data_IF_499095443666
#
_entry.id   IF_499095443666
#
_cell.length_a   1.000
_cell.length_b   1.000
_cell.length_c   1.000
_cell.angle_alpha   90.00
_cell.angle_beta   90.00
_cell.angle_gamma   90.00
#
_symmetry.space_group_name_H-M   'P 1'
#
loop_
_entity.id
_entity.type
_entity.pdbx_description
1 polymer ?
#
# COMPACT_ATOMS: atom_id res chain seq x y z
N UNK A 1 24.16 6.41 19.34
CA UNK A 1 23.00 5.11 19.46
C UNK A 1 22.33 6.00 20.66
N UNK A 2 20.73 6.01 20.13
CA UNK A 2 20.19 6.30 21.66
C UNK A 2 19.98 4.80 22.52
N UNK A 3 19.89 5.28 23.21
CA UNK A 3 19.18 4.47 24.49
C UNK A 3 17.85 3.57 24.16
N UNK A 4 17.27 4.92 23.28
CA UNK A 4 15.88 4.04 23.20
C UNK A 4 15.97 2.72 21.59
N UNK A 5 16.70 2.50 21.31
CA UNK A 5 17.17 1.52 20.20
C UNK A 5 17.60 0.68 20.84
N UNK A 6 18.15 0.32 21.75
CA UNK A 6 18.47 -0.39 22.90
C UNK A 6 17.35 -1.23 23.44
N UNK A 7 16.46 -0.10 24.34
CA UNK A 7 15.47 -0.81 24.95
C UNK A 7 14.44 -1.48 23.85
N UNK A 8 14.40 -1.10 22.83
CA UNK A 8 13.16 -1.80 21.64
C UNK A 8 13.98 -3.61 21.30
N UNK A 9 14.98 -3.82 21.43
CA UNK A 9 15.55 -4.90 21.26
C UNK A 9 14.99 -5.73 21.71
N UNK A 10 15.17 -6.16 23.49
CA UNK A 10 14.57 -6.71 24.26
C UNK A 10 13.43 -6.43 24.88
N UNK A 11 12.33 -5.37 24.23
CA UNK A 11 11.15 -5.44 24.48
C UNK A 11 10.23 -6.69 23.46
N UNK A 12 9.57 -7.84 24.54
CA UNK A 12 9.13 -8.52 24.01
C UNK A 12 7.58 -8.70 23.67
N UNK A 13 6.95 -6.99 23.23
CA UNK A 13 5.50 -6.87 22.61
C UNK A 13 5.75 -6.27 21.62
N UNK A 14 6.93 -4.99 21.52
CA UNK A 14 7.62 -5.21 20.10
C UNK A 14 8.37 -6.19 19.32
N UNK A 15 8.75 -7.03 19.46
CA UNK A 15 9.63 -8.43 18.85
C UNK A 15 8.03 -9.25 17.87
N UNK A 16 6.58 -9.10 19.09
CA UNK A 16 5.92 -9.66 18.47
C UNK A 16 5.78 -8.65 17.51
N UNK A 17 5.23 -7.73 17.88
CA UNK A 17 4.60 -6.51 16.73
C UNK A 17 5.88 -6.86 15.58
N UNK A 18 7.04 -6.67 15.40
CA UNK A 18 7.68 -7.10 14.59
C UNK A 18 8.04 -8.10 13.46
N UNK A 19 7.34 -9.65 14.41
CA UNK A 19 7.29 -11.07 13.67
C UNK A 19 5.97 -11.10 13.19
N UNK A 20 4.90 -9.97 13.48
CA UNK A 20 3.56 -9.95 12.77
C UNK A 20 3.83 -9.48 11.65
N UNK A 21 4.64 -7.83 11.68
CA UNK A 21 5.10 -7.13 10.84
C UNK A 21 5.54 -8.09 9.42
N UNK A 22 6.52 -8.59 9.71
CA UNK A 22 7.48 -9.02 9.08
C UNK A 22 6.60 -10.02 8.12
N UNK A 23 5.85 -11.31 8.85
CA UNK A 23 5.12 -12.45 8.30
C UNK A 23 4.06 -11.80 7.57
N UNK A 24 3.57 -10.87 8.08
CA UNK A 24 2.38 -10.38 6.82
C UNK A 24 2.59 -9.58 5.54
N UNK A 25 3.61 -8.92 6.04
CA UNK A 25 4.05 -8.15 4.80
C UNK A 25 4.77 -8.77 3.68
N UNK A 26 6.24 -10.35 4.76
CA UNK A 26 6.19 -11.11 3.17
C UNK A 26 4.99 -11.86 2.61
N UNK A 27 3.63 -12.28 3.53
CA UNK A 27 2.62 -13.04 2.64
C UNK A 27 1.98 -12.02 1.78
N UNK A 28 2.30 -10.74 2.13
CA UNK A 28 1.78 -9.42 0.92
C UNK A 28 2.50 -9.66 -0.62
N UNK A 29 3.90 -9.04 -0.26
CA UNK A 29 4.45 -9.43 -1.28
C UNK A 29 5.02 -10.22 -1.70
N UNK A 30 4.61 -11.90 -1.71
CA UNK A 30 4.34 -12.76 -2.39
C UNK A 30 2.87 -13.12 -2.87
N UNK A 31 1.93 -12.39 -2.32
CA UNK A 31 0.71 -12.67 -3.09
C UNK A 31 0.78 -11.30 -4.45
N UNK A 32 1.51 -9.94 -4.43
CA UNK A 32 1.52 -9.38 -5.00
C UNK A 32 2.10 -9.66 -6.53
N UNK A 33 3.78 -10.18 -5.98
CA UNK A 33 4.07 -11.08 -7.03
C UNK A 33 3.24 -12.15 -8.16
N UNK A 34 2.37 -13.01 -7.06
CA UNK A 34 1.55 -14.02 -7.91
C UNK A 34 0.49 -13.00 -9.04
N UNK A 35 0.46 -12.16 -8.62
CA UNK A 35 -0.64 -11.03 -9.64
C UNK A 35 0.54 -10.42 -10.67
N UNK A 36 1.09 -9.62 -10.23
CA UNK A 36 2.49 -9.38 -11.13
C UNK A 36 2.31 -10.00 -12.48
N UNK A 37 2.91 -11.66 -12.21
CA UNK A 37 3.28 -12.53 -12.83
C UNK A 37 1.69 -12.84 -13.90
N UNK A 38 0.49 -12.78 -13.02
CA UNK A 38 -0.17 -12.85 -13.78
C UNK A 38 -0.94 -12.29 -14.95
N UNK A 39 -0.49 -10.96 -14.53
CA UNK A 39 -0.83 -9.30 -15.65
C UNK A 39 0.13 -9.54 -16.54
N UNK A 40 1.35 -9.78 -16.24
CA UNK A 40 2.37 -9.98 -17.26
C UNK A 40 2.29 -11.05 -18.21
N UNK A 41 1.76 -12.05 -17.51
CA UNK A 41 1.74 -13.51 -18.63
C UNK A 41 0.50 -13.01 -19.32
N UNK A 42 -0.34 -11.99 -19.26
CA UNK A 42 -1.40 -11.64 -19.64
C UNK A 42 -1.35 -10.64 -21.17
N UNK A 43 -0.27 -9.80 -20.61
CA UNK A 43 0.08 -8.75 -21.59
C UNK A 43 1.69 -8.52 -21.65
N UNK A 44 2.24 -9.44 -21.94
CA UNK A 44 3.51 -9.54 -21.26
C UNK A 44 4.86 -8.81 -22.45
N UNK A 45 4.09 -7.94 -23.16
CA UNK A 45 4.57 -6.92 -24.17
C UNK A 45 4.57 -5.55 -23.61
N UNK A 46 3.23 -5.31 -22.94
CA UNK A 46 2.70 -3.97 -22.14
C UNK A 46 3.22 -3.84 -20.65
N UNK A 47 3.25 -4.90 -20.03
CA UNK A 47 3.75 -5.17 -18.65
C UNK A 47 4.89 -5.87 -18.48
N UNK A 48 6.06 -5.54 -19.23
CA UNK A 48 7.14 -6.27 -19.78
C UNK A 48 7.86 -5.77 -18.20
N UNK A 49 8.71 -6.68 -17.55
CA UNK A 49 9.53 -5.96 -16.18
C UNK A 49 8.52 -5.80 -15.19
N UNK A 50 7.40 -6.34 -15.10
CA UNK A 50 6.41 -6.51 -13.67
C UNK A 50 6.06 -7.54 -12.95
N UNK A 51 7.06 -8.73 -13.28
CA UNK A 51 7.49 -9.37 -12.60
C UNK A 51 8.74 -9.05 -11.41
N UNK A 52 9.74 -8.26 -12.47
CA UNK A 52 10.86 -7.98 -11.33
C UNK A 52 10.31 -7.11 -10.47
N UNK A 53 9.24 -5.81 -10.71
CA UNK A 53 8.67 -5.30 -10.06
C UNK A 53 7.63 -5.52 -8.16
N UNK A 54 6.89 -6.89 -8.77
CA UNK A 54 6.81 -7.82 -7.46
C UNK A 54 7.49 -8.21 -7.00
N UNK A 55 8.79 -8.66 -7.29
CA UNK A 55 9.76 -9.07 -6.06
C UNK A 55 10.32 -7.67 -5.54
N UNK A 56 10.11 -6.67 -6.04
CA UNK A 56 10.73 -5.40 -4.94
C UNK A 56 9.85 -4.65 -4.55
N UNK A 57 8.57 -5.19 -4.78
CA UNK A 57 7.65 -4.63 -4.55
C UNK A 57 7.30 -4.31 -2.84
N UNK A 58 7.29 -2.87 -1.88
CA UNK A 58 7.16 -2.60 -0.62
C UNK A 58 8.48 -3.49 0.01
N UNK A 59 9.43 -3.26 -0.77
CA UNK A 59 11.05 -3.87 0.25
C UNK A 59 11.47 -2.79 0.81
N UNK A 60 10.88 -1.12 0.50
CA UNK A 60 11.13 0.07 1.37
C UNK A 60 10.79 0.02 2.52
N UNK A 61 9.67 -0.87 2.75
CA UNK A 61 8.51 -1.04 4.52
C UNK A 61 9.86 -1.87 5.18
N UNK A 62 11.00 -2.39 4.93
CA UNK A 62 12.17 -3.34 5.89
C UNK A 62 13.08 -2.42 5.93
N UNK A 63 12.82 -0.89 5.25
CA UNK A 63 14.11 -0.56 5.94
C UNK A 63 13.74 1.57 6.13
N UNK A 64 14.82 2.31 6.90
CA UNK A 64 14.50 3.17 6.97
C UNK A 64 14.18 4.62 6.24
N UNK A 65 13.00 4.87 6.18
CA UNK A 65 12.46 5.38 7.50
C UNK A 65 11.24 4.88 7.78
N UNK A 66 11.27 3.52 7.04
CA UNK A 66 9.77 3.09 6.88
C UNK A 66 9.76 1.98 8.14
N UNK A 67 10.31 0.71 8.33
CA UNK A 67 10.60 -0.26 8.62
C UNK A 67 9.85 0.31 10.62
N UNK A 68 10.49 1.61 11.05
CA UNK A 68 10.11 0.82 12.65
C UNK A 68 8.68 1.82 12.53
N UNK A 69 8.52 2.72 11.96
CA UNK A 69 6.77 2.83 11.86
C UNK A 69 5.58 1.85 11.30
N UNK A 70 6.16 1.24 10.34
CA UNK A 70 5.38 0.27 10.02
C UNK A 70 4.94 -0.63 10.52
N UNK A 71 6.14 -1.50 12.09
CA UNK A 71 5.32 -2.29 12.47
C UNK A 71 4.55 -2.12 13.40
N UNK A 72 4.12 -0.40 13.75
CA UNK A 72 2.86 -0.19 14.90
C UNK A 72 2.06 -0.10 13.62
N UNK A 73 1.95 0.26 12.83
CA UNK A 73 0.93 0.37 12.16
C UNK A 73 0.17 -0.72 11.20
N UNK A 74 0.85 -1.35 10.74
CA UNK A 74 0.66 -2.98 10.69
C UNK A 74 -0.41 -3.45 12.09
N UNK A 75 0.49 -3.22 13.34
CA UNK A 75 -0.20 -3.64 14.43
C UNK A 75 -1.37 -2.99 14.70
N UNK A 76 -1.58 -1.78 14.67
CA UNK A 76 -2.64 -1.06 15.08
C UNK A 76 -3.82 -1.62 13.95
N UNK A 77 -3.62 -2.10 12.34
CA UNK A 77 -4.50 -2.46 11.77
C UNK A 77 -4.50 -4.26 12.32
N UNK A 78 -4.01 -5.06 12.94
CA UNK A 78 -4.20 -6.22 13.75
C UNK A 78 -5.53 -5.78 14.91
N UNK A 79 -5.04 -5.20 15.50
CA UNK A 79 -5.14 -4.84 16.86
C UNK A 79 -7.11 -4.22 16.19
N UNK A 80 -7.02 -3.12 15.57
CA UNK A 80 -8.57 -3.31 14.97
C UNK A 80 -9.30 -4.18 14.03
N UNK A 81 -8.81 -4.89 13.55
CA UNK A 81 -9.72 -6.19 13.17
C UNK A 81 -9.95 -7.60 14.09
N UNK A 82 -8.64 -7.32 15.13
CA UNK A 82 -9.70 -7.73 15.96
C UNK A 82 -10.27 -7.33 17.13
N UNK A 83 -10.64 -6.37 17.37
CA UNK A 83 -11.46 -5.41 18.06
C UNK A 83 -10.66 -5.79 19.32
N UNK A 84 -9.73 -5.52 19.74
CA UNK A 84 -8.95 -4.90 20.74
C UNK A 84 -8.60 -3.92 20.69
N UNK A 85 -8.74 -2.97 21.72
CA UNK A 85 -7.97 -1.29 22.26
C UNK A 85 -6.79 -1.46 22.47
N UNK A 86 -6.37 -0.87 21.05
CA UNK A 86 -4.45 -0.33 21.56
C UNK A 86 -4.18 0.60 20.83
N UNK A 87 -3.44 1.61 21.23
CA UNK A 87 -2.77 2.62 21.51
C UNK A 87 -1.49 2.54 21.17
N UNK A 88 -0.54 3.32 20.52
CA UNK A 88 0.95 3.56 19.91
C UNK A 88 1.22 3.80 20.88
N UNK A 89 2.55 4.09 21.05
CA UNK A 89 3.46 4.68 22.14
C UNK A 89 3.33 6.40 21.85
N UNK A 90 3.28 7.11 22.67
CA UNK A 90 2.80 8.53 22.67
C UNK A 90 4.33 8.91 21.32
N UNK A 91 3.92 9.97 20.60
CA UNK A 91 4.47 10.15 19.39
C UNK A 91 4.41 9.47 18.57
N UNK A 92 4.08 8.20 18.14
CA UNK A 92 4.11 7.08 17.24
C UNK A 92 3.41 7.56 16.25
N UNK A 93 2.42 7.97 16.40
CA UNK A 93 1.08 8.69 15.49
C UNK A 93 1.61 9.32 14.45
N UNK A 94 2.46 10.34 14.70
CA UNK A 94 3.36 11.25 13.66
C UNK A 94 4.04 10.67 13.17
N UNK A 95 4.88 9.47 13.64
CA UNK A 95 5.97 8.78 12.51
C UNK A 95 5.02 7.94 11.88
N UNK A 96 3.96 7.39 12.69
CA UNK A 96 3.34 6.35 11.06
C UNK A 96 2.72 7.32 10.41
N UNK A 97 2.32 8.11 10.49
CA UNK A 97 1.31 9.01 9.51
C UNK A 97 3.19 9.60 8.35
N UNK A 98 4.12 9.74 9.06
CA UNK A 98 5.20 10.77 8.28
C UNK A 98 6.24 9.62 7.37
N UNK A 99 5.23 8.02 7.79
CA UNK A 99 6.17 7.00 6.95
C UNK A 99 5.17 6.48 5.99
N UNK A 100 4.15 6.27 5.86
CA UNK A 100 3.13 6.04 5.48
C UNK A 100 2.46 7.21 4.38
N UNK A 101 3.14 8.73 4.25
CA UNK A 101 3.44 9.39 3.27
C UNK A 101 4.21 9.35 2.51
N UNK A 102 5.67 8.91 3.38
CA UNK A 102 7.02 8.77 2.84
C UNK A 102 6.54 7.78 1.38
N UNK A 103 6.18 6.76 2.12
CA UNK A 103 6.03 5.47 1.36
C UNK A 103 5.13 5.55 0.10
N UNK A 104 3.84 6.52 0.45
CA UNK A 104 2.96 6.40 -0.91
C UNK A 104 4.17 7.89 -1.77
N UNK A 105 4.43 8.65 -1.61
CA UNK A 105 5.65 9.61 -2.75
C UNK A 105 6.87 9.35 -2.91
N UNK A 106 7.05 7.78 -2.26
CA UNK A 106 8.68 6.73 -3.08
C UNK A 106 8.22 5.77 -3.44
N UNK A 107 7.17 5.21 -3.74
CA UNK A 107 6.62 3.75 -4.44
C UNK A 107 5.97 4.20 -5.71
N UNK A 108 6.23 3.87 -7.18
CA UNK A 108 5.62 4.13 -7.58
C UNK A 108 4.00 3.81 -8.22
N UNK A 109 4.00 2.47 -7.61
CA UNK A 109 2.57 1.80 -7.56
C UNK A 109 1.50 2.70 -7.05
N UNK A 110 1.78 3.93 -6.29
CA UNK A 110 0.56 4.75 -5.94
C UNK A 110 0.65 6.50 -7.07
N UNK A 111 -0.92 6.56 -6.90
CA UNK A 111 -1.19 7.65 -7.55
C UNK A 111 -0.47 8.87 -7.08
N UNK A 112 0.09 8.98 -5.67
CA UNK A 112 0.60 10.29 -4.85
C UNK A 112 2.05 10.20 -5.79
N UNK A 113 2.78 9.23 -6.13
CA UNK A 113 4.24 9.71 -6.63
C UNK A 113 3.91 9.96 -8.05
N UNK A 114 2.97 10.10 -8.31
CA UNK A 114 3.12 10.80 -10.00
C UNK A 114 1.91 12.03 -9.88
N UNK A 115 1.90 12.51 -9.13
CA UNK A 115 0.69 13.82 -8.87
C UNK A 115 1.63 14.90 -8.51
N UNK A 116 3.21 14.95 -8.54
CA UNK A 116 4.43 15.85 -8.21
C UNK A 116 4.40 16.99 -7.10
N UNK A 117 4.43 18.37 -7.33
CA UNK A 117 4.64 18.93 -6.25
C UNK A 117 3.29 19.58 -5.48
N UNK A 118 2.33 18.99 -6.32
CA UNK A 118 0.79 19.98 -6.12
C UNK A 118 0.20 18.59 -5.36
N UNK A 119 1.03 17.32 -5.12
CA UNK A 119 0.45 16.32 -4.08
C UNK A 119 0.77 16.81 -2.77
N UNK A 120 -0.52 17.26 -2.32
CA UNK A 120 -0.75 17.86 -0.80
C UNK A 120 -1.29 16.04 -0.70
N UNK A 121 -0.08 15.32 0.18
CA UNK A 121 -0.63 13.84 0.56
C UNK A 121 -1.18 14.49 2.23
N UNK A 122 -2.49 13.44 1.81
CA UNK A 122 -3.38 13.55 2.75
C UNK A 122 -3.04 12.58 3.79
N UNK A 123 -3.33 13.75 5.29
CA UNK A 123 -2.25 12.78 6.36
C UNK A 123 -3.70 10.89 6.38
N UNK A 124 -3.40 10.17 6.94
CA UNK A 124 -4.20 9.17 7.32
C UNK A 124 -5.92 9.11 7.88
N UNK A 125 -6.24 10.63 8.64
CA UNK A 125 -7.53 10.97 8.95
C UNK A 125 -7.94 11.73 7.80
N UNK A 126 -7.16 12.26 6.45
CA UNK A 126 -7.84 12.89 5.59
C UNK A 126 -8.19 11.52 4.58
N UNK A 127 -7.11 10.58 4.38
CA UNK A 127 -7.56 9.32 3.65
C UNK A 127 -9.15 8.73 3.79
N UNK A 128 -9.45 8.67 4.59
CA UNK A 128 -10.35 8.15 4.82
C UNK A 128 -11.97 9.11 4.95
N UNK A 129 -11.60 10.73 4.73
CA UNK A 129 -12.69 11.52 4.89
C UNK A 129 -13.31 11.69 3.48
N UNK A 130 -14.69 11.27 3.46
CA UNK A 130 -15.47 11.31 2.03
C UNK A 130 -15.86 13.07 1.63
N UNK A 131 -15.33 13.75 2.47
CA UNK A 131 -15.08 14.88 2.32
C UNK A 131 -14.18 15.89 1.95
N UNK A 132 -13.40 15.14 1.36
CA UNK A 132 -12.32 15.66 0.72
C UNK A 132 -12.33 16.44 -0.30
N UNK A 133 -11.40 17.81 -0.16
CA UNK A 133 -11.59 18.89 -1.22
C UNK A 133 -10.71 18.19 -2.10
N UNK A 134 -10.17 17.74 -2.16
CA UNK A 134 -8.84 17.58 -3.06
C UNK A 134 -8.23 16.01 -3.46
N UNK A 135 -8.70 15.75 -5.14
CA UNK A 135 -8.67 14.81 -5.17
C UNK A 135 -6.75 14.36 -5.97
N UNK A 136 -5.87 13.60 -5.56
CA UNK A 136 -4.93 13.25 -5.91
C UNK A 136 -5.05 12.67 -7.46
N UNK A 137 -4.05 13.89 -8.44
CA UNK A 137 -3.89 13.37 -9.73
C UNK A 137 -2.91 12.16 -10.35
N UNK A 138 -3.47 11.12 -10.75
CA UNK A 138 -3.12 9.78 -11.18
C UNK A 138 -2.98 10.30 -12.85
N UNK A 139 -3.43 11.02 -13.32
CA UNK A 139 -3.08 11.03 -14.65
C UNK A 139 -2.03 10.69 -15.58
N UNK A 140 -0.84 10.86 -14.71
CA UNK A 140 0.59 10.88 -15.43
C UNK A 140 0.66 9.50 -15.04
N UNK A 141 0.25 8.42 -14.52
CA UNK A 141 0.99 7.09 -14.01
C UNK A 141 0.85 6.07 -15.39
N UNK A 142 1.87 5.74 -15.56
CA UNK A 142 2.05 4.78 -16.79
C UNK A 142 1.49 3.27 -16.15
N UNK A 143 1.10 2.50 -17.09
CA UNK A 143 0.23 1.29 -17.41
C UNK A 143 0.09 0.15 -16.54
N UNK A 144 2.26 0.27 -16.26
CA UNK A 144 3.07 -0.44 -15.52
C UNK A 144 2.62 -0.16 -13.96
N UNK A 145 2.79 0.67 -13.90
CA UNK A 145 2.37 0.80 -12.65
C UNK A 145 1.36 1.05 -12.03
N UNK A 146 0.15 1.17 -13.00
CA UNK A 146 -0.93 0.81 -12.58
C UNK A 146 -1.36 -0.69 -12.50
N UNK A 147 -0.72 -1.43 -13.43
CA UNK A 147 -0.90 -3.39 -13.09
C UNK A 147 -0.22 -3.56 -11.78
N UNK A 148 1.01 -3.05 -10.97
CA UNK A 148 1.40 -2.88 -10.12
C UNK A 148 0.43 -2.50 -8.85
N UNK A 149 -0.09 -1.31 -9.12
CA UNK A 149 -1.52 -0.73 -8.45
C UNK A 149 -2.34 -2.25 -8.26
N UNK A 150 -2.87 -2.41 -8.87
CA UNK A 150 -4.16 -3.24 -9.00
C UNK A 150 -3.76 -4.72 -8.23
N UNK A 151 -2.71 -5.19 -9.13
CA UNK A 151 -1.91 -6.23 -8.19
C UNK A 151 -2.02 -6.39 -6.34
N UNK A 152 -1.64 -5.29 -6.31
CA UNK A 152 -1.31 -4.53 -4.68
C UNK A 152 -3.02 -4.27 -4.31
N UNK A 153 -3.73 -3.88 -5.16
CA UNK A 153 -5.10 -3.90 -4.78
C UNK A 153 -6.23 -5.15 -4.09
N UNK A 154 -5.64 -6.00 -5.23
CA UNK A 154 -5.98 -7.42 -5.13
C UNK A 154 -5.60 -8.13 -4.25
N UNK A 155 -4.49 -7.82 -4.13
CA UNK A 155 -3.31 -9.10 -2.62
C UNK A 155 -4.03 -8.45 -1.52
N UNK A 156 -4.38 -7.26 -1.21
CA UNK A 156 -5.04 -6.70 0.08
C UNK A 156 -6.65 -6.94 -0.22
N UNK A 157 -7.30 -6.95 -0.88
CA UNK A 157 -8.85 -7.63 -1.04
C UNK A 157 -8.90 -8.54 -0.69
N UNK A 158 -7.82 -9.67 -1.37
CA UNK A 158 -7.65 -10.92 -0.59
C UNK A 158 -7.51 -11.59 0.60
N UNK A 159 -6.48 -10.96 1.10
CA UNK A 159 -6.29 -10.92 2.52
C UNK A 159 -7.73 -10.22 3.39
N UNK A 160 -7.93 -9.64 3.07
CA UNK A 160 -9.50 -9.08 3.88
C UNK A 160 -10.88 -9.30 3.75
N UNK A 161 -10.67 -10.81 3.44
CA UNK A 161 -12.22 -10.96 2.09
C UNK A 161 -12.92 -9.36 1.53
N UNK A 162 -12.34 -8.72 0.95
CA UNK A 162 -12.96 -7.45 0.01
C UNK A 162 -12.75 -7.89 -1.46
N UNK A 163 -13.15 -6.93 -2.38
CA UNK A 163 -13.00 -7.20 -3.61
C UNK A 163 -12.51 -5.93 -3.85
N UNK A 164 -11.37 -6.00 -4.79
CA UNK A 164 -10.67 -4.87 -5.46
C UNK A 164 -11.69 -4.21 -6.48
N UNK A 165 -12.35 -4.73 -7.13
CA UNK A 165 -13.31 -3.94 -7.43
C UNK A 165 -14.15 -3.08 -7.18
N UNK A 166 -14.29 -3.52 -5.53
CA UNK A 166 -15.41 -2.40 -4.66
C UNK A 166 -14.69 -1.18 -4.09
N UNK A 167 -13.51 -1.84 -3.94
CA UNK A 167 -12.23 -0.83 -3.53
C UNK A 167 -11.97 0.29 -4.31
N UNK A 168 -12.01 -0.24 -5.59
CA UNK A 168 -11.92 0.87 -7.00
C UNK A 168 -13.32 1.83 -7.29
N UNK A 169 -14.36 0.83 -7.14
CA UNK A 169 -15.54 1.78 -7.45
C UNK A 169 -15.77 3.35 -6.25
N UNK A 170 -14.90 2.73 -4.92
CA UNK A 170 -15.08 3.53 -3.76
C UNK A 170 -13.97 4.93 -4.30
N UNK A 171 -13.14 4.73 -4.43
CA UNK A 171 -11.84 5.37 -4.25
C UNK A 171 -11.62 6.27 -5.69
N UNK A 172 -12.08 5.43 -6.87
CA UNK A 172 -11.72 6.38 -8.46
C UNK A 172 -12.85 7.45 -8.22
N UNK A 173 -11.97 8.33 -8.57
CA UNK A 173 -13.06 10.10 -8.25
C UNK A 173 -13.11 10.09 -7.41
N UNK A 174 -12.95 9.70 -6.07
CA UNK A 174 -13.37 10.17 -4.78
C UNK A 174 -11.67 10.62 -4.36
N UNK A 175 -10.56 10.03 -4.50
CA UNK A 175 -9.66 9.88 -3.60
C UNK A 175 -8.61 10.33 -4.91
N UNK A 176 -8.88 9.62 -5.95
CA UNK A 176 -7.89 9.46 -7.28
C UNK A 176 -8.61 9.33 -8.33
N UNK A 177 -7.59 10.30 -9.30
CA UNK A 177 -8.54 10.93 -10.73
C UNK A 177 -7.72 10.64 -11.62
N UNK A 178 -8.14 9.64 -12.58
CA UNK A 178 -7.57 8.46 -13.44
C UNK A 178 -8.16 9.53 -15.29
N UNK A 179 -7.59 9.59 -15.90
CA UNK A 179 -8.10 9.18 -17.28
C UNK A 179 -9.13 7.97 -17.54
N UNK A 180 -9.94 8.22 -18.59
CA UNK A 180 -10.75 6.95 -18.81
C UNK A 180 -10.20 5.39 -19.64
N UNK A 181 -8.95 6.04 -20.13
CA UNK A 181 -8.50 4.72 -20.62
C UNK A 181 -7.71 3.89 -19.67
N UNK A 182 -7.42 4.73 -18.50
CA UNK A 182 -6.98 4.28 -16.98
C UNK A 182 -7.61 3.38 -16.03
N UNK A 183 -8.93 4.14 -16.22
CA UNK A 183 -10.15 3.66 -15.72
C UNK A 183 -10.57 1.97 -16.21
N UNK A 184 -10.55 2.41 -17.61
CA UNK A 184 -10.72 1.29 -18.15
C UNK A 184 -9.84 -0.38 -18.00
N UNK A 185 -8.00 0.60 -17.97
CA UNK A 185 -7.45 -0.57 -17.52
C UNK A 185 -7.37 -1.14 -16.46
N UNK A 186 -7.55 0.05 -15.45
CA UNK A 186 -7.50 -0.61 -13.81
C UNK A 186 -8.81 -1.48 -13.45
N UNK A 187 -10.16 -1.74 -14.29
CA UNK A 187 -11.14 -2.90 -14.18
C UNK A 187 -10.74 -3.91 -15.20
N UNK A 188 -10.43 -3.51 -16.08
CA UNK A 188 -9.94 -4.95 -17.17
C UNK A 188 -8.76 -5.94 -16.44
N UNK A 189 -7.72 -4.85 -16.06
CA UNK A 189 -6.67 -5.62 -15.10
C UNK A 189 -6.92 -6.35 -13.25
N UNK A 190 -8.25 -5.83 -12.92
CA UNK A 190 -8.72 -6.40 -11.95
C UNK A 190 -9.95 -7.52 -12.13
N UNK A 191 -10.42 -7.83 -13.36
CA UNK A 191 -10.84 -9.10 -13.79
C UNK A 191 -9.78 -9.89 -14.35
N UNK A 192 -9.04 -9.33 -14.67
CA UNK A 192 -8.07 -10.45 -15.19
C UNK A 192 -7.34 -10.95 -14.12
N UNK A 193 -7.07 -10.02 -12.64
CA UNK A 193 -6.61 -11.09 -11.73
C UNK A 193 -7.42 -11.81 -10.89
N UNK A 194 -9.23 -11.48 -10.41
CA UNK A 194 -10.08 -12.23 -10.11
C UNK A 194 -10.91 -12.98 -11.23
N UNK A 195 -10.77 -13.12 -11.95
CA UNK A 195 -11.34 -14.46 -13.41
C UNK A 195 -10.43 -14.88 -12.80
N UNK A 196 -11.11 -16.39 -12.68
CA UNK A 196 -10.77 -17.94 -12.82
C UNK A 196 -10.55 -18.33 -13.78
#
# INVERSE_FOLDING_TARGET
>A
MSWYKKAKGDDPEYQKMKDWFTKRTDRHINSVQKYCKKLEDYDSKRFKGLIERGEEHDQSKFKDPEIDPYIYVTWSYKCKDDGVDWEPPKGMDDKMNEATTYHVLNNSHHPEFHAGEDSEVINEEDRDDPKRDKIIDGTKMPDIDIAEMVADWVSVGNERGNSAKGWADKNINARWKFTKAQENLIYELIEVCEGS
#
